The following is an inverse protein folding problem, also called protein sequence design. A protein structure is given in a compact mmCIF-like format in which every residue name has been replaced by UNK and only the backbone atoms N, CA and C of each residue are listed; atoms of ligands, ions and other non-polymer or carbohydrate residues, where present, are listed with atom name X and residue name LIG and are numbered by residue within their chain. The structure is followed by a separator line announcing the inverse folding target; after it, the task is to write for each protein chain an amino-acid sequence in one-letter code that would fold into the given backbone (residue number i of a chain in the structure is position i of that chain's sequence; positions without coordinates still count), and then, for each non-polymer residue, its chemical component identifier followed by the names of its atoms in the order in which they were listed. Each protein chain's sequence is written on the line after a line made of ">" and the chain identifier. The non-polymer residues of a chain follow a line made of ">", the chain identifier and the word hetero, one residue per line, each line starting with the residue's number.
data_IF_292597942677
#
_entry.id   IF_292597942677
#
_cell.length_a   1.000
_cell.length_b   1.000
_cell.length_c   1.000
_cell.angle_alpha   90.00
_cell.angle_beta   90.00
_cell.angle_gamma   90.00
#
_symmetry.space_group_name_H-M   'P 1'
#
loop_
_entity.id
_entity.type
_entity.pdbx_description
1 polymer ?
#
# COMPACT_ATOMS: atom_id res chain seq x y z
N UNK A 1 -0.86 -16.48 20.85
CA UNK A 1 -0.50 -16.09 19.84
C UNK A 1 -0.75 -17.68 18.96
N UNK A 2 -1.54 -16.65 18.22
CA UNK A 2 -1.80 -18.19 17.23
C UNK A 2 -0.74 -18.51 16.80
N UNK A 3 -0.84 -19.73 15.59
CA UNK A 3 0.62 -20.21 15.10
C UNK A 3 0.18 -19.20 13.83
N UNK A 4 -0.37 -18.62 13.21
CA UNK A 4 -0.51 -17.97 11.97
C UNK A 4 -0.09 -16.30 12.67
N UNK A 5 -0.25 -16.02 13.91
CA UNK A 5 0.39 -14.40 14.03
C UNK A 5 1.91 -14.67 13.69
N UNK A 6 2.75 -15.62 14.52
CA UNK A 6 4.55 -16.34 14.58
C UNK A 6 4.52 -16.22 12.98
N UNK A 7 4.50 -16.98 12.65
CA UNK A 7 4.08 -17.18 10.77
C UNK A 7 4.88 -15.85 10.16
N UNK A 8 3.46 -15.16 10.16
CA UNK A 8 3.19 -13.81 10.22
C UNK A 8 4.40 -13.16 10.52
N UNK A 9 5.12 -13.04 11.82
CA UNK A 9 6.04 -12.19 12.15
C UNK A 9 7.44 -12.76 11.58
N UNK A 10 7.24 -14.03 11.47
CA UNK A 10 8.91 -14.67 11.15
C UNK A 10 8.75 -14.11 9.58
N UNK A 11 7.99 -14.39 8.64
CA UNK A 11 7.79 -13.58 7.57
C UNK A 11 8.14 -12.34 7.14
N UNK A 12 7.38 -11.07 7.88
CA UNK A 12 7.92 -10.11 8.11
C UNK A 12 9.49 -9.46 8.37
N UNK A 13 10.10 -10.86 9.74
CA UNK A 13 11.54 -10.91 9.90
C UNK A 13 12.40 -10.65 8.81
N UNK A 14 11.93 -12.09 7.93
CA UNK A 14 13.06 -12.67 7.30
C UNK A 14 12.78 -11.88 5.42
N UNK A 15 11.47 -11.14 5.63
CA UNK A 15 11.02 -11.05 3.76
C UNK A 15 11.31 -9.28 3.95
N UNK A 16 10.99 -8.49 4.58
CA UNK A 16 10.22 -7.42 5.31
C UNK A 16 12.33 -6.69 4.28
N UNK A 17 12.77 -6.93 4.60
CA UNK A 17 14.22 -5.98 3.90
C UNK A 17 14.33 -6.09 2.69
N UNK A 18 14.84 -7.66 2.13
CA UNK A 18 14.54 -7.89 0.37
C UNK A 18 13.69 -7.82 -0.50
N UNK A 19 12.50 -7.53 0.01
CA UNK A 19 11.16 -6.99 -0.36
C UNK A 19 11.58 -5.74 -0.74
N UNK A 20 11.62 -4.39 0.26
CA UNK A 20 12.29 -3.09 0.63
C UNK A 20 13.11 -3.10 -0.76
N UNK A 21 14.27 -3.74 -0.70
CA UNK A 21 15.41 -3.60 -2.06
C UNK A 21 14.93 -3.59 -3.00
N UNK A 22 13.78 -4.96 -3.59
CA UNK A 22 13.35 -4.96 -4.61
C UNK A 22 12.23 -4.22 -5.22
N UNK A 23 11.37 -3.53 -4.20
CA UNK A 23 10.85 -1.98 -4.22
C UNK A 23 11.47 -0.77 -4.95
N UNK A 24 12.50 -0.86 -4.02
CA UNK A 24 13.63 0.43 -4.26
C UNK A 24 14.39 0.56 -5.83
N UNK A 25 14.59 -0.67 -5.79
CA UNK A 25 15.76 -1.49 -7.64
C UNK A 25 14.57 -0.93 -8.70
N UNK A 26 12.74 -1.45 -8.29
CA UNK A 26 12.08 -0.80 -9.18
C UNK A 26 11.64 0.39 -9.57
N UNK A 27 11.67 1.44 -8.36
CA UNK A 27 11.34 2.74 -8.58
C UNK A 27 12.50 3.09 -8.91
N UNK A 28 13.73 2.64 -9.59
CA UNK A 28 14.93 3.23 -10.26
C UNK A 28 14.74 3.18 -11.61
N UNK A 29 14.09 1.84 -12.06
CA UNK A 29 13.64 1.77 -13.31
C UNK A 29 12.41 2.81 -13.76
N UNK A 30 11.33 3.07 -13.19
CA UNK A 30 10.74 3.94 -13.85
C UNK A 30 11.00 5.15 -13.86
N UNK A 31 11.03 6.24 -14.96
CA UNK A 31 11.35 7.25 -15.51
C UNK A 31 10.73 8.32 -14.29
N UNK A 32 11.61 9.45 -14.46
CA UNK A 32 10.96 10.55 -13.50
C UNK A 32 10.05 11.45 -14.42
N UNK A 33 8.63 10.96 -13.78
CA UNK A 33 7.41 11.85 -14.29
C UNK A 33 6.05 12.55 -13.35
N UNK A 34 5.58 13.19 -13.99
CA UNK A 34 4.70 13.70 -13.17
C UNK A 34 3.24 12.89 -13.68
N UNK A 35 2.38 12.15 -12.65
CA UNK A 35 1.38 11.95 -12.68
C UNK A 35 0.82 11.95 -11.95
N UNK A 36 -0.98 11.97 -12.44
CA UNK A 36 -2.41 12.37 -12.05
C UNK A 36 -3.02 10.78 -11.31
N UNK A 37 -2.86 11.13 -10.01
CA UNK A 37 -3.47 9.73 -9.12
C UNK A 37 -4.82 10.39 -8.58
N UNK A 38 -5.87 10.10 -8.60
CA UNK A 38 -7.17 10.31 -7.61
C UNK A 38 -7.52 9.52 -6.80
N UNK A 39 -7.14 9.89 -6.09
CA UNK A 39 -7.24 9.32 -4.09
C UNK A 39 -8.59 9.74 -3.82
N UNK A 40 -9.64 8.57 -3.44
CA UNK A 40 -10.74 9.09 -2.54
C UNK A 40 -11.74 10.28 -4.03
N UNK A 41 -12.22 11.41 -4.26
CA UNK A 41 -12.77 12.29 -4.97
C UNK A 41 -11.42 13.37 -4.72
N UNK A 42 -10.23 13.26 -4.67
CA UNK A 42 -9.58 14.51 -5.01
C UNK A 42 -8.15 14.20 -5.73
N UNK A 43 -7.93 14.72 -6.90
CA UNK A 43 -6.50 14.54 -7.68
C UNK A 43 -5.49 15.12 -7.11
N UNK A 44 -4.40 13.99 -7.12
CA UNK A 44 -2.86 14.63 -6.62
C UNK A 44 -1.99 14.37 -7.86
N UNK A 45 -1.29 15.71 -8.14
CA UNK A 45 -0.25 15.59 -9.15
C UNK A 45 1.27 15.10 -8.65
N UNK A 46 1.79 14.03 -8.73
CA UNK A 46 2.87 13.19 -8.37
C UNK A 46 4.00 12.51 -8.59
N UNK A 47 5.00 12.26 -8.32
CA UNK A 47 6.41 11.52 -8.80
C UNK A 47 5.65 10.45 -8.71
N UNK A 48 6.25 10.04 -10.19
CA UNK A 48 5.87 8.44 -10.79
C UNK A 48 6.50 7.54 -9.88
N UNK A 49 8.32 8.15 -9.36
CA UNK A 49 8.86 7.11 -8.61
C UNK A 49 8.62 7.37 -6.55
N UNK A 50 6.98 7.05 -6.57
CA UNK A 50 6.61 6.75 -5.34
C UNK A 50 5.82 5.83 -5.43
N UNK A 51 5.68 5.23 -3.88
CA UNK A 51 4.31 4.14 -3.62
C UNK A 51 2.88 5.43 -3.23
N UNK A 52 1.87 4.04 -3.91
CA UNK A 52 0.73 5.26 -3.18
C UNK A 52 0.57 5.27 -1.94
N UNK A 53 1.05 4.03 -1.17
CA UNK A 53 1.28 4.65 0.28
C UNK A 53 1.81 5.74 0.77
N UNK A 54 2.99 6.10 -0.06
CA UNK A 54 3.78 7.36 0.15
C UNK A 54 3.11 8.72 -0.38
N UNK A 55 2.44 8.89 -1.40
CA UNK A 55 1.30 9.85 -1.99
C UNK A 55 0.51 9.93 -0.44
N UNK A 56 -0.27 8.94 -0.45
CA UNK A 56 -1.11 8.73 0.97
C UNK A 56 -0.52 9.76 2.22
N UNK A 57 0.37 9.25 2.67
CA UNK A 57 1.26 9.94 3.62
C UNK A 57 1.54 11.61 3.62
N UNK A 58 2.05 11.75 2.44
CA UNK A 58 2.59 13.18 2.43
C UNK A 58 1.30 14.08 1.56
N UNK A 59 0.17 13.38 1.70
CA UNK A 59 -0.95 14.21 1.35
C UNK A 59 -2.19 13.75 2.54
N UNK A 60 -1.59 13.68 3.98
CA UNK A 60 -1.95 13.60 5.07
C UNK A 60 -3.40 12.38 5.31
N UNK A 61 -3.30 11.62 4.21
CA UNK A 61 -4.30 10.37 4.06
C UNK A 61 -4.40 9.17 5.07
N UNK A 62 -4.77 8.16 5.90
CA UNK A 62 -4.74 7.83 7.00
C UNK A 62 -5.04 6.14 6.25
N UNK A 63 -4.31 5.77 5.20
CA UNK A 63 -4.06 4.58 4.90
C UNK A 63 -2.95 3.74 5.95
N UNK A 64 -3.87 2.87 6.62
CA UNK A 64 -3.24 1.94 7.69
C UNK A 64 -1.93 0.93 6.97
N UNK A 65 -0.96 0.76 8.23
CA UNK A 65 0.16 0.32 7.16
C UNK A 65 1.02 -0.17 8.33
N UNK A 66 1.61 -1.49 8.33
CA UNK A 66 2.31 -2.25 9.46
C UNK A 66 3.56 -2.48 8.71
N UNK A 67 3.92 -3.45 8.02
CA UNK A 67 4.89 -4.01 7.52
C UNK A 67 5.85 -3.49 6.51
N UNK A 68 5.59 -2.49 5.62
CA UNK A 68 5.13 -1.18 4.53
C UNK A 68 6.50 -2.17 3.50
N UNK A 69 5.66 -3.50 3.29
CA UNK A 69 6.33 -4.60 2.38
C UNK A 69 5.50 -5.84 1.31
N UNK A 70 4.62 -4.87 1.87
CA UNK A 70 3.17 -5.64 0.82
C UNK A 70 3.05 -7.63 1.64
N UNK A 71 3.89 -7.53 2.75
CA UNK A 71 3.31 -8.78 3.75
C UNK A 71 2.45 -8.63 4.60
N UNK A 72 1.87 -7.58 5.25
CA UNK A 72 0.94 -8.24 6.26
C UNK A 72 -0.37 -7.84 6.03
N UNK A 73 -0.71 -7.16 5.06
CA UNK A 73 -1.94 -6.66 4.10
C UNK A 73 -2.53 -5.54 4.66
N UNK A 74 -1.77 -5.11 5.42
CA UNK A 74 -2.95 -4.03 6.67
C UNK A 74 -3.04 -2.83 5.56
N UNK A 75 -1.93 -2.39 4.85
CA UNK A 75 -1.90 -1.47 3.92
C UNK A 75 -2.78 -1.01 2.64
N UNK A 76 -4.28 -2.13 2.80
CA UNK A 76 -4.72 -2.42 1.39
C UNK A 76 -5.79 -1.68 0.89
N UNK A 77 -5.54 -1.27 0.10
CA UNK A 77 -7.05 0.18 -0.48
C UNK A 77 -7.65 -0.57 -2.09
N UNK A 78 -8.42 -0.04 -2.48
CA UNK A 78 -9.09 -0.08 -3.49
C UNK A 78 -8.47 0.31 -4.63
N UNK A 79 -8.02 -0.40 -5.85
CA UNK A 79 -6.99 0.59 -6.55
C UNK A 79 -8.07 0.27 -8.02
N UNK A 80 -8.26 1.11 -9.10
CA UNK A 80 -9.06 1.22 -10.18
C UNK A 80 -10.18 -0.38 -10.16
N UNK A 81 -10.40 -0.75 -9.02
CA UNK A 81 -11.78 -1.75 -8.45
C UNK A 81 -10.99 -2.84 -8.29
N UNK A 82 -9.80 -2.79 -7.96
CA UNK A 82 -9.27 -3.89 -7.35
C UNK A 82 -8.56 -4.03 -6.04
N UNK A 83 -8.42 -4.65 -5.08
CA UNK A 83 -8.23 -4.46 -3.84
C UNK A 83 -6.20 -5.10 -3.86
N UNK A 84 -5.73 -3.93 -3.69
CA UNK A 84 -3.84 -3.93 -4.12
C UNK A 84 -3.48 -3.24 -2.48
N UNK A 85 -2.53 -3.55 -2.32
CA UNK A 85 -1.60 -3.43 -1.02
C UNK A 85 -0.55 -2.29 -1.61
N UNK A 86 -1.15 -0.96 -1.19
CA UNK A 86 -0.78 0.08 -1.43
C UNK A 86 0.83 1.23 -1.60
N UNK A 87 1.39 -0.34 0.05
CA UNK A 87 2.52 0.28 0.67
C UNK A 87 3.81 -0.29 -0.85
N UNK A 88 3.17 -1.22 -1.19
CA UNK A 88 4.09 -1.96 -2.84
C UNK A 88 3.94 -1.58 -4.41
N UNK A 89 2.36 -1.08 -4.35
CA UNK A 89 2.21 -0.55 -5.56
C UNK A 89 2.89 0.64 -5.55
N UNK A 90 3.49 0.94 -6.86
CA UNK A 90 3.71 2.13 -7.54
C UNK A 90 2.71 2.76 -8.38
N UNK A 91 2.72 4.01 -8.13
CA UNK A 91 1.74 4.92 -8.74
C UNK A 91 1.82 5.04 -10.11
N UNK A 92 0.58 5.31 -11.08
CA UNK A 92 0.94 5.07 -12.41
C UNK A 92 -0.58 6.32 -12.63
N UNK A 93 -0.20 6.35 -14.25
CA UNK A 93 -1.16 7.72 -14.35
C UNK A 93 -1.85 7.41 -14.44
N UNK A 94 -3.45 8.00 -14.13
CA UNK A 94 -4.54 7.96 -14.16
C UNK A 94 -5.38 6.50 -12.88
N UNK A 95 -4.38 6.52 -12.23
CA UNK A 95 -5.25 5.53 -11.36
C UNK A 95 -6.01 6.11 -10.32
N UNK A 96 -7.30 5.20 -9.86
CA UNK A 96 -7.78 6.10 -8.85
C UNK A 96 -8.01 4.56 -7.35
N UNK A 97 -7.76 5.54 -6.28
CA UNK A 97 -7.45 4.68 -5.23
C UNK A 97 -8.61 4.84 -4.22
N UNK A 98 -9.39 3.95 -3.35
CA UNK A 98 -10.32 4.54 -2.37
C UNK A 98 -9.79 3.78 -1.25
N UNK A 99 -9.37 4.49 -0.42
CA UNK A 99 -9.10 4.55 0.97
C UNK A 99 -9.85 4.01 1.95
N UNK A 100 -11.25 4.61 2.04
CA UNK A 100 -12.15 3.81 2.68
C UNK A 100 -13.78 3.35 2.40
N UNK A 101 -13.61 2.34 1.67
CA UNK A 101 -14.75 1.37 1.66
C UNK A 101 -15.11 1.07 2.63
N UNK A 102 -16.85 1.06 3.30
CA UNK A 102 -17.17 0.76 4.19
C UNK A 102 -16.76 -1.02 4.26
N UNK A 103 -16.62 -1.46 3.58
CA UNK A 103 -16.05 -2.96 3.17
C UNK A 103 -14.33 -3.19 3.71
N UNK A 104 -14.25 -2.18 2.90
CA UNK A 104 -12.28 -2.12 3.86
C UNK A 104 -11.96 -2.17 5.31
N UNK A 105 -13.27 -1.41 5.93
CA UNK A 105 -13.14 -1.44 7.50
C UNK A 105 -13.85 -2.48 8.20
N UNK A 106 -15.17 -2.88 7.74
CA UNK A 106 -15.47 -4.15 8.02
C UNK A 106 -14.45 -5.25 8.02
N UNK A 107 -13.90 -5.59 7.11
CA UNK A 107 -12.52 -6.35 6.96
C UNK A 107 -11.77 -6.49 7.64
N UNK A 108 -11.57 -5.08 7.89
CA UNK A 108 -9.64 -4.81 9.07
C UNK A 108 -10.12 -4.63 10.50
N UNK A 109 -11.88 -4.83 10.72
CA UNK A 109 -12.75 -5.12 11.90
C UNK A 109 -12.82 -6.38 12.50
N UNK A 110 -12.98 -7.23 11.45
CA UNK A 110 -13.27 -8.74 11.34
C UNK A 110 -11.91 -9.50 11.65
N UNK A 111 -10.69 -8.56 11.07
CA UNK A 111 -9.13 -9.42 11.16
C UNK A 111 -8.95 -9.14 12.40
N UNK A 112 -9.52 -8.28 13.90
CA UNK A 112 -9.14 -8.23 14.76
C UNK A 112 -9.54 -9.67 15.90
N UNK A 113 -10.48 -10.79 15.18
CA UNK A 113 -10.94 -11.52 16.24
C UNK A 113 -10.25 -12.51 15.84
N UNK A 114 -10.02 -13.51 16.49
CA UNK A 114 -9.08 -14.76 16.34
C UNK A 114 -7.59 -14.94 16.17
#
# INVERSE_FOLDING_TARGET
>A
MSSSETAMKLRIALLKYPKRAALQAQLQKVQPAQVRVQINNTVYTVDSRQTVLDVARKNKLKIPFNCRAGICGACEAKIDGEYAKTCYTIVKDGMHVVEKSAELQNWRQNCSDE
#
